data_IF_820599689141
#
_entry.id   IF_820599689141
#
_cell.length_a   1.000
_cell.length_b   1.000
_cell.length_c   1.000
_cell.angle_alpha   90.00
_cell.angle_beta   90.00
_cell.angle_gamma   90.00
#
_symmetry.space_group_name_H-M   'P 1'
#
loop_
_entity.id
_entity.type
_entity.pdbx_description
1 polymer ?
#
# COMPACT_ATOMS: atom_id res chain seq x y z
N UNK A 1 39.19 -8.73 27.09
CA UNK A 1 39.03 -10.04 26.25
C UNK A 1 39.33 -9.55 25.01
N UNK A 2 39.88 -10.38 23.66
CA UNK A 2 40.20 -9.94 22.57
C UNK A 2 39.22 -9.65 21.56
N UNK A 3 38.90 -8.79 21.12
CA UNK A 3 38.10 -8.77 19.69
C UNK A 3 38.36 -9.07 18.66
N UNK A 4 37.94 -10.78 18.73
CA UNK A 4 38.08 -11.46 17.72
C UNK A 4 36.74 -11.63 17.32
N UNK A 5 36.02 -12.27 16.24
CA UNK A 5 35.35 -12.19 14.58
C UNK A 5 34.48 -12.92 15.48
N UNK A 6 35.00 -14.57 15.81
CA UNK A 6 34.42 -15.05 16.87
C UNK A 6 34.04 -14.96 18.10
N UNK A 7 34.10 -14.34 18.92
CA UNK A 7 33.15 -13.89 20.51
C UNK A 7 32.44 -12.64 19.64
N UNK A 8 32.44 -11.51 18.99
CA UNK A 8 31.31 -10.55 18.34
C UNK A 8 30.35 -11.44 17.74
N UNK A 9 30.40 -12.30 17.12
CA UNK A 9 29.27 -13.53 16.22
C UNK A 9 28.80 -14.48 17.83
N UNK A 10 29.34 -14.94 18.39
CA UNK A 10 28.63 -15.44 19.68
C UNK A 10 28.26 -14.06 20.35
N UNK A 11 28.50 -13.19 20.44
CA UNK A 11 27.54 -11.86 21.35
C UNK A 11 26.31 -11.73 20.73
N UNK A 12 26.72 -11.52 19.55
CA UNK A 12 25.57 -11.22 17.84
C UNK A 12 24.43 -11.97 18.25
N UNK A 13 24.96 -13.48 18.75
CA UNK A 13 23.87 -14.35 18.04
C UNK A 13 22.98 -14.78 19.33
N UNK A 14 23.25 -13.93 20.63
CA UNK A 14 22.22 -13.66 21.51
C UNK A 14 20.87 -12.62 21.05
N UNK A 15 21.15 -11.90 19.79
CA UNK A 15 19.94 -10.88 19.23
C UNK A 15 18.99 -11.63 18.44
N UNK A 16 17.85 -11.76 18.72
CA UNK A 16 17.01 -12.16 17.64
C UNK A 16 16.31 -11.01 17.04
N UNK A 17 16.09 -11.73 15.89
CA UNK A 17 15.20 -10.72 14.69
C UNK A 17 13.87 -10.73 15.01
N UNK A 18 12.88 -10.06 15.64
CA UNK A 18 11.98 -10.12 16.35
C UNK A 18 10.70 -11.05 15.20
N UNK A 19 10.59 -10.75 13.73
CA UNK A 19 9.94 -11.07 12.82
C UNK A 19 9.99 -12.26 12.20
N UNK A 20 11.40 -12.45 11.87
CA UNK A 20 12.04 -14.14 12.26
C UNK A 20 12.24 -15.03 12.77
N UNK A 21 12.26 -14.87 13.92
CA UNK A 21 12.19 -15.57 15.08
C UNK A 21 13.17 -16.35 15.16
N UNK A 22 14.62 -15.67 14.90
CA UNK A 22 16.05 -16.00 14.92
C UNK A 22 16.66 -15.27 15.39
N UNK A 23 17.56 -15.86 15.37
CA UNK A 23 18.84 -14.98 15.72
C UNK A 23 19.35 -14.10 14.81
N UNK A 24 20.52 -13.04 14.62
CA UNK A 24 21.03 -12.09 13.61
C UNK A 24 21.77 -12.71 12.93
N UNK A 25 23.03 -13.93 13.45
CA UNK A 25 24.07 -14.71 13.15
C UNK A 25 23.18 -15.98 12.21
N UNK A 26 22.65 -16.82 12.80
CA UNK A 26 21.58 -17.89 12.27
C UNK A 26 21.15 -17.00 11.22
N UNK A 27 20.48 -16.43 10.93
CA UNK A 27 19.65 -16.13 9.85
C UNK A 27 20.41 -15.77 9.19
N UNK A 28 21.88 -15.25 9.08
CA UNK A 28 22.68 -14.33 7.96
C UNK A 28 22.03 -13.08 7.65
N UNK A 29 21.97 -11.99 8.75
CA UNK A 29 21.27 -10.73 8.34
C UNK A 29 22.75 -9.78 8.44
N UNK A 30 23.92 -10.32 8.72
CA UNK A 30 25.13 -9.27 9.01
C UNK A 30 25.72 -9.40 7.58
N UNK A 31 25.50 -8.19 6.92
CA UNK A 31 25.89 -7.92 5.69
C UNK A 31 27.71 -7.43 5.63
N UNK A 32 27.71 -6.64 6.42
CA UNK A 32 29.33 -6.31 7.29
C UNK A 32 29.74 -6.34 8.33
N UNK A 33 30.76 -7.25 8.49
CA UNK A 33 31.48 -6.98 9.53
C UNK A 33 33.21 -7.20 9.86
N UNK A 34 33.69 -5.61 10.52
CA UNK A 34 35.09 -5.37 10.18
C UNK A 34 35.07 -5.15 11.77
N UNK A 35 36.21 -5.61 12.31
CA UNK A 35 36.61 -5.32 13.76
C UNK A 35 38.09 -4.64 13.39
N UNK A 36 38.61 -3.73 14.14
CA UNK A 36 39.49 -2.47 14.46
C UNK A 36 40.03 -3.04 15.89
N UNK A 37 41.17 -2.74 16.29
CA UNK A 37 42.27 -2.76 17.68
C UNK A 37 41.24 -2.14 18.94
N UNK A 38 40.40 -1.86 18.56
CA UNK A 38 38.76 -1.05 19.32
C UNK A 38 37.75 -0.72 18.98
N UNK A 39 37.46 -0.82 17.84
CA UNK A 39 36.08 -1.00 16.83
C UNK A 39 35.72 -1.74 16.12
N UNK A 40 33.99 -2.02 16.20
CA UNK A 40 33.28 -2.97 15.85
C UNK A 40 32.58 -1.80 14.48
N UNK A 41 32.52 -2.26 13.47
CA UNK A 41 32.09 -1.64 11.94
C UNK A 41 30.93 -2.65 11.95
N UNK A 42 29.67 -2.09 11.89
CA UNK A 42 28.88 -3.85 11.14
C UNK A 42 27.65 -3.43 10.82
N UNK A 43 27.32 -3.71 9.42
CA UNK A 43 26.15 -3.55 8.68
C UNK A 43 25.03 -4.55 9.34
N UNK A 44 23.71 -4.62 9.97
CA UNK A 44 23.10 -5.53 10.02
C UNK A 44 21.43 -5.26 9.26
N UNK A 45 21.05 -6.47 8.68
CA UNK A 45 19.75 -6.26 8.00
C UNK A 45 18.40 -6.84 8.83
N UNK A 46 17.33 -6.14 8.28
CA UNK A 46 16.31 -6.32 9.51
C UNK A 46 14.94 -6.38 8.52
N UNK A 47 14.20 -7.35 8.79
CA UNK A 47 12.91 -7.28 7.95
C UNK A 47 11.66 -6.71 7.83
N UNK A 48 11.95 -5.77 9.23
CA UNK A 48 11.33 -4.28 9.57
C UNK A 48 11.76 -3.06 9.05
N UNK A 49 11.98 -2.33 7.89
CA UNK A 49 13.10 -1.18 7.89
C UNK A 49 12.43 0.31 8.90
N UNK A 50 11.37 0.02 9.58
CA UNK A 50 10.70 0.99 10.19
C UNK A 50 11.51 1.62 10.91
N UNK A 51 11.35 2.90 11.20
CA UNK A 51 12.44 3.75 12.05
C UNK A 51 12.41 3.30 13.84
N UNK A 52 11.76 3.02 14.25
CA UNK A 52 11.86 2.39 15.68
C UNK A 52 11.90 1.11 15.65
N UNK A 53 12.10 0.55 14.57
CA UNK A 53 12.73 -1.25 14.74
C UNK A 53 13.95 -0.86 14.38
N UNK A 54 14.57 0.10 13.79
CA UNK A 54 16.22 -0.05 13.35
C UNK A 54 16.41 0.70 14.22
N UNK A 55 16.05 1.56 15.01
CA UNK A 55 16.73 1.72 16.48
C UNK A 55 16.71 0.81 17.55
N UNK A 56 15.76 0.07 17.94
CA UNK A 56 15.63 -0.76 18.60
C UNK A 56 16.44 -2.09 18.32
N UNK A 57 16.85 -2.32 17.30
CA UNK A 57 17.82 -3.47 17.03
C UNK A 57 19.88 -2.55 17.40
N UNK A 58 19.54 -1.19 16.51
CA UNK A 58 20.84 -0.84 17.18
C UNK A 58 20.95 -0.76 18.64
N UNK A 59 20.12 -0.38 19.35
CA UNK A 59 19.91 0.21 20.64
C UNK A 59 20.31 -1.60 21.12
N UNK A 60 19.91 -2.79 21.18
CA UNK A 60 20.00 -4.35 21.27
C UNK A 60 21.50 -4.70 21.27
N UNK A 61 21.97 -4.18 20.06
CA UNK A 61 23.31 -4.36 19.47
C UNK A 61 24.14 -3.97 20.33
N UNK A 62 24.22 -2.47 20.04
CA UNK A 62 25.06 -2.00 21.23
C UNK A 62 25.61 -1.98 22.80
N UNK A 63 23.90 -2.58 22.81
CA UNK A 63 23.60 -2.78 24.59
C UNK A 63 24.65 -3.94 24.48
N UNK A 64 24.56 -5.10 23.89
CA UNK A 64 25.11 -6.67 24.26
C UNK A 64 26.69 -6.59 24.26
N UNK A 65 27.31 -6.00 22.62
CA UNK A 65 28.66 -5.84 22.70
C UNK A 65 28.82 -4.49 23.29
N UNK A 66 28.66 -3.72 23.74
CA UNK A 66 29.27 -2.87 25.35
C UNK A 66 29.17 -3.57 26.92
N UNK A 67 27.83 -4.70 26.90
CA UNK A 67 28.00 -5.76 27.91
C UNK A 67 29.43 -6.60 28.29
N UNK A 68 29.86 -6.55 27.01
CA UNK A 68 30.47 -8.09 26.94
C UNK A 68 32.40 -7.54 26.64
N UNK A 69 32.02 -6.43 25.85
CA UNK A 69 33.72 -6.00 25.55
C UNK A 69 33.83 -4.85 26.63
N UNK A 70 32.89 -4.09 27.24
CA UNK A 70 33.43 -2.69 27.88
C UNK A 70 32.83 -1.26 27.28
N UNK A 71 32.85 -0.74 27.88
CA UNK A 71 32.36 0.85 27.60
C UNK A 71 33.11 1.62 26.70
N UNK A 72 34.53 1.20 26.59
CA UNK A 72 35.57 2.20 25.74
C UNK A 72 35.58 1.78 24.51
N UNK A 73 34.76 0.58 23.59
CA UNK A 73 34.68 -0.03 22.49
C UNK A 73 33.81 1.26 21.53
N UNK A 74 34.27 1.52 20.54
CA UNK A 74 33.64 2.15 19.37
C UNK A 74 32.74 1.22 18.69
N UNK A 75 31.74 1.53 18.44
CA UNK A 75 30.25 0.45 17.72
C UNK A 75 29.89 1.72 16.75
N UNK A 76 30.43 1.19 14.99
CA UNK A 76 29.67 1.82 13.86
C UNK A 76 28.68 1.03 13.65
N UNK A 77 27.22 0.74 14.41
CA UNK A 77 26.48 -0.07 13.85
C UNK A 77 25.19 0.68 12.59
N UNK A 78 24.98 0.01 11.70
CA UNK A 78 24.07 0.69 10.63
C UNK A 78 23.36 -0.34 10.59
N UNK A 79 22.14 -0.32 10.57
CA UNK A 79 20.53 -0.67 10.37
C UNK A 79 20.02 -0.34 9.02
N UNK A 80 19.95 -1.57 7.73
CA UNK A 80 19.43 -1.53 6.69
C UNK A 80 18.18 -2.57 6.92
N UNK A 81 16.93 -2.10 5.93
CA UNK A 81 16.12 -3.16 5.45
C UNK A 81 16.72 -4.56 4.93
N UNK A 82 16.28 -5.39 4.75
CA UNK A 82 16.69 -6.70 3.64
C UNK A 82 16.41 -6.46 2.76
N UNK A 83 17.23 -6.40 1.89
CA UNK A 83 16.93 -5.66 0.03
C UNK A 83 15.72 -6.38 0.09
N UNK A 84 14.95 -5.74 -0.47
CA UNK A 84 13.42 -6.20 -1.20
C UNK A 84 13.84 -7.88 -2.17
N UNK A 85 13.30 -9.13 -2.10
CA UNK A 85 13.88 -9.74 -3.30
C UNK A 85 13.49 -8.88 -4.49
N UNK A 86 13.98 -9.37 -5.19
CA UNK A 86 13.70 -8.43 -6.92
C UNK A 86 12.79 -8.82 -7.36
N UNK A 87 11.92 -7.59 -8.13
CA UNK A 87 11.08 -7.55 -8.71
C UNK A 87 10.71 -8.72 -9.27
N UNK A 88 11.17 -9.05 -9.96
CA UNK A 88 11.01 -11.11 -10.53
C UNK A 88 10.70 -11.81 -9.28
N UNK A 89 11.20 -11.71 -8.79
CA UNK A 89 10.98 -12.87 -7.24
C UNK A 89 9.70 -12.18 -6.79
N UNK A 90 9.03 -11.54 -6.82
CA UNK A 90 7.92 -11.13 -5.88
C UNK A 90 6.62 -10.86 -6.93
N UNK A 91 6.60 -10.92 -8.76
CA UNK A 91 6.09 -11.52 -9.47
C UNK A 91 5.89 -12.68 -9.20
N UNK A 92 6.46 -13.77 -8.86
CA UNK A 92 6.09 -14.89 -8.88
C UNK A 92 4.84 -15.47 -8.01
N UNK A 93 4.29 -14.28 -7.31
CA UNK A 93 3.80 -14.19 -5.68
C UNK A 93 2.03 -13.90 -6.98
N UNK A 94 2.52 -13.21 -8.00
CA UNK A 94 0.58 -12.96 -8.37
C UNK A 94 1.30 -13.00 -10.08
N UNK A 95 1.93 -14.37 -10.59
CA UNK A 95 2.38 -14.21 -11.99
C UNK A 95 1.01 -13.96 -13.09
N UNK A 96 -0.23 -13.97 -12.67
CA UNK A 96 -0.98 -13.60 -14.16
C UNK A 96 -2.16 -12.47 -13.62
N UNK A 97 -1.42 -11.77 -12.85
CA UNK A 97 -1.63 -10.08 -12.81
C UNK A 97 -0.75 -9.40 -13.49
N UNK A 98 -1.32 -8.17 -14.30
CA UNK A 98 -0.42 -7.39 -15.06
C UNK A 98 -0.08 -6.22 -14.62
N UNK A 99 -1.11 -5.79 -14.09
CA UNK A 99 -0.92 -4.35 -13.16
C UNK A 99 -1.02 -4.49 -11.84
N UNK A 100 -0.64 -4.18 -10.56
CA UNK A 100 -1.11 -4.08 -9.45
C UNK A 100 -0.60 -3.00 -8.97
N UNK A 101 -1.49 -1.98 -8.47
CA UNK A 101 -2.18 -0.47 -8.45
C UNK A 101 -2.63 -0.65 -6.90
N UNK A 102 -1.48 0.18 -5.99
CA UNK A 102 -1.99 0.90 -4.79
C UNK A 102 -2.67 2.10 -4.75
N UNK A 103 -4.15 2.04 -3.88
CA UNK A 103 -4.53 3.37 -3.53
C UNK A 103 -4.54 3.89 -2.82
N UNK A 104 -3.92 5.39 -2.22
CA UNK A 104 -3.30 5.82 -0.85
C UNK A 104 -4.02 7.18 -0.95
N UNK A 105 -4.01 7.52 0.11
CA UNK A 105 -4.60 8.50 1.11
C UNK A 105 -3.40 8.82 2.33
N UNK A 106 -2.84 10.21 2.23
CA UNK A 106 -2.37 10.57 3.55
C UNK A 106 -3.16 10.80 4.75
N UNK A 107 -4.32 11.14 4.67
CA UNK A 107 -5.53 11.19 5.53
C UNK A 107 -7.06 10.52 4.98
N UNK A 108 -7.78 10.25 6.45
CA UNK A 108 -9.05 9.76 6.11
C UNK A 108 -10.11 10.35 5.83
N UNK A 109 -11.26 9.57 4.74
CA UNK A 109 -12.34 10.67 4.78
C UNK A 109 -12.43 11.56 3.57
N UNK A 110 -10.98 11.27 2.74
CA UNK A 110 -10.79 12.16 1.17
C UNK A 110 -11.54 11.65 0.04
N UNK A 111 -12.59 10.24 0.37
CA UNK A 111 -12.91 8.79 -0.58
C UNK A 111 -12.04 8.43 -1.32
N UNK A 112 -11.07 7.79 -0.93
CA UNK A 112 -10.20 6.74 -1.14
C UNK A 112 -10.43 5.70 -1.89
N UNK A 113 -11.40 5.38 -0.87
CA UNK A 113 -12.45 3.75 -1.12
C UNK A 113 -13.49 3.90 -2.22
N UNK A 114 -13.88 4.86 -2.26
CA UNK A 114 -15.23 5.28 -3.33
C UNK A 114 -14.30 6.11 -4.42
N UNK A 115 -13.06 6.29 -4.95
CA UNK A 115 -12.09 6.68 -5.64
C UNK A 115 -12.27 4.63 -6.44
N UNK A 116 -11.60 4.11 -5.36
CA UNK A 116 -10.73 2.54 -5.98
C UNK A 116 -12.06 1.83 -6.27
N UNK A 117 -13.60 2.14 -5.98
CA UNK A 117 -14.47 1.13 -6.25
C UNK A 117 -14.82 1.77 -8.24
N UNK A 118 -14.59 3.28 -8.43
CA UNK A 118 -14.93 3.64 -9.67
C UNK A 118 -14.18 3.58 -10.14
N UNK A 119 -12.98 3.71 -10.09
CA UNK A 119 -12.08 3.32 -10.81
C UNK A 119 -11.85 2.21 -11.08
N UNK A 120 -11.75 0.93 -10.70
CA UNK A 120 -12.56 -0.62 -11.08
C UNK A 120 -13.27 -1.00 -11.56
N UNK A 121 -14.51 -0.01 -11.61
CA UNK A 121 -16.09 -0.12 -12.27
C UNK A 121 -15.29 0.32 -13.62
N UNK A 122 -14.68 2.14 -13.75
CA UNK A 122 -14.38 2.43 -14.79
C UNK A 122 -13.46 1.67 -15.84
N UNK A 123 -12.35 0.56 -14.93
CA UNK A 123 -11.38 0.03 -16.10
C UNK A 123 -12.66 -1.10 -16.28
N UNK A 124 -13.26 -1.61 -15.84
CA UNK A 124 -14.10 -2.90 -16.22
C UNK A 124 -15.24 -2.40 -17.33
N UNK A 125 -15.40 -1.01 -17.24
CA UNK A 125 -16.24 -0.57 -18.26
C UNK A 125 -15.47 -0.15 -19.67
N UNK A 126 -13.91 -0.01 -19.57
CA UNK A 126 -13.15 -0.09 -20.31
C UNK A 126 -12.37 -1.25 -21.30
N UNK A 127 -12.76 -2.59 -20.71
CA UNK A 127 -13.02 -3.85 -20.85
C UNK A 127 -11.76 -4.38 -20.31
N UNK A 128 -11.18 -3.91 -19.26
CA UNK A 128 -10.06 -4.98 -18.18
C UNK A 128 -11.00 -5.65 -17.44
N UNK A 129 -10.53 -6.51 -16.98
CA UNK A 129 -10.28 -7.58 -15.91
C UNK A 129 -9.95 -7.00 -14.78
N UNK A 130 -10.76 -6.84 -13.67
CA UNK A 130 -10.14 -6.53 -12.51
C UNK A 130 -10.37 -6.67 -10.97
N UNK A 131 -9.78 -6.85 -10.44
CA UNK A 131 -9.71 -7.86 -9.14
C UNK A 131 -9.30 -6.08 -7.78
N UNK A 132 -9.86 -6.33 -6.85
CA UNK A 132 -10.07 -5.45 -5.48
C UNK A 132 -9.77 -5.95 -4.34
N UNK A 133 -8.41 -5.51 -3.76
CA UNK A 133 -8.12 -5.64 -2.41
C UNK A 133 -8.50 -4.89 -1.43
N UNK A 134 -9.16 -4.90 -0.13
CA UNK A 134 -9.72 -3.60 0.34
C UNK A 134 -9.21 -4.22 1.96
N UNK A 135 -7.58 -3.52 1.89
CA UNK A 135 -6.66 -3.48 2.89
C UNK A 135 -7.10 -2.27 4.32
N UNK A 136 -8.21 -2.14 3.90
CA UNK A 136 -8.57 -0.94 4.79
C UNK A 136 -9.46 -1.55 6.41
N UNK A 137 -8.40 -1.72 7.36
CA UNK A 137 -8.25 -2.56 8.31
C UNK A 137 -9.25 -1.97 9.24
N UNK A 138 -9.61 -0.66 9.07
CA UNK A 138 -10.13 0.61 10.49
C UNK A 138 -11.56 0.60 9.66
N UNK A 139 -11.81 0.46 8.73
CA UNK A 139 -13.11 0.83 7.51
C UNK A 139 -13.16 -0.01 6.57
N UNK A 140 -13.59 -1.35 6.72
CA UNK A 140 -13.63 -1.91 5.58
C UNK A 140 -15.16 -1.70 4.61
N UNK A 141 -14.92 -1.29 3.45
CA UNK A 141 -16.12 -0.32 2.93
C UNK A 141 -16.39 -1.40 1.50
N UNK A 142 -15.62 -2.12 0.90
CA UNK A 142 -16.12 -2.34 -0.36
C UNK A 142 -17.25 -3.38 -0.27
N UNK A 143 -16.88 -4.23 0.75
CA UNK A 143 -18.43 -5.17 0.75
C UNK A 143 -19.87 -4.56 0.72
N UNK A 144 -19.57 -3.35 1.51
CA UNK A 144 -20.90 -2.15 1.41
C UNK A 144 -21.22 -2.11 -0.21
N UNK A 145 -20.15 -0.85 -0.78
CA UNK A 145 -19.83 -0.50 -2.00
C UNK A 145 -20.12 -1.40 -3.55
N UNK A 146 -20.18 -2.74 -3.19
CA UNK A 146 -20.46 -3.83 -4.16
C UNK A 146 -21.85 -4.42 -4.11
N UNK A 147 -22.33 -4.41 -2.98
CA UNK A 147 -23.38 -4.88 -2.60
C UNK A 147 -23.55 -6.50 -1.97
N UNK A 148 -21.97 -7.02 -1.67
CA UNK A 148 -21.42 -8.06 -0.65
C UNK A 148 -21.54 -8.50 0.22
N UNK A 149 -21.90 -7.68 1.01
CA UNK A 149 -21.72 -6.94 2.85
C UNK A 149 -22.00 -8.76 3.32
N UNK A 150 -22.97 -9.71 2.79
CA UNK A 150 -23.19 -10.91 3.34
C UNK A 150 -22.77 -12.20 2.58
N UNK A 151 -21.91 -11.77 1.50
CA UNK A 151 -20.76 -12.90 1.23
C UNK A 151 -19.44 -13.11 1.71
N UNK A 152 -19.12 -14.00 1.67
CA UNK A 152 -17.85 -14.56 2.25
C UNK A 152 -17.03 -15.52 0.93
N UNK A 153 -15.59 -15.36 0.93
CA UNK A 153 -14.82 -16.10 -0.06
C UNK A 153 -14.90 -17.29 0.56
N UNK A 154 -14.82 -17.93 -0.71
CA UNK A 154 -14.77 -19.47 -0.43
C UNK A 154 -13.35 -20.14 -0.75
N UNK A 155 -13.12 -21.33 0.05
CA UNK A 155 -11.81 -22.05 -0.07
C UNK A 155 -12.24 -23.09 -1.96
N UNK A 156 -11.06 -22.97 -2.87
CA UNK A 156 -11.03 -24.02 -3.86
C UNK A 156 -10.16 -24.64 -3.88
N UNK A 157 -9.86 -25.96 -4.56
CA UNK A 157 -8.82 -27.02 -4.72
C UNK A 157 -7.91 -26.23 -6.04
N UNK A 158 -6.84 -26.10 -6.29
CA UNK A 158 -6.20 -25.91 -7.37
C UNK A 158 -4.88 -26.35 -7.55
N UNK A 159 -4.73 -27.19 -8.20
CA UNK A 159 -3.35 -28.07 -8.69
C UNK A 159 -2.96 -28.56 -7.12
N UNK A 160 -4.00 -29.19 -5.90
CA UNK A 160 -2.96 -29.61 -5.18
C UNK A 160 -3.23 -29.04 -4.28
N UNK A 161 -3.85 -27.28 -4.18
CA UNK A 161 -2.86 -26.57 -3.28
C UNK A 161 -4.71 -25.55 -2.96
N UNK A 162 -4.74 -26.07 -1.32
CA UNK A 162 -6.11 -24.65 -0.87
C UNK A 162 -5.78 -23.08 -0.98
N UNK A 163 -6.75 -22.46 -2.13
CA UNK A 163 -6.95 -21.07 -2.58
C UNK A 163 -8.23 -20.73 -2.08
N UNK A 164 -7.85 -19.38 -2.02
CA UNK A 164 -8.67 -18.02 -1.27
C UNK A 164 -9.66 -18.05 -3.22
N UNK A 165 -10.58 -18.14 -2.85
CA UNK A 165 -11.72 -17.96 -4.21
C UNK A 165 -12.01 -16.28 -3.92
N UNK A 166 -12.20 -15.31 -4.67
CA UNK A 166 -12.60 -14.02 -4.13
C UNK A 166 -14.07 -13.83 -4.48
N UNK A 167 -14.57 -13.15 -3.74
CA UNK A 167 -16.04 -13.02 -3.82
C UNK A 167 -16.26 -12.01 -5.22
N UNK A 168 -17.20 -12.43 -6.22
CA UNK A 168 -17.45 -11.78 -7.65
C UNK A 168 -18.64 -10.92 -7.09
N UNK A 169 -18.63 -9.41 -7.70
CA UNK A 169 -19.88 -8.53 -7.80
C UNK A 169 -19.43 -8.15 -9.17
N UNK A 170 -20.32 -7.47 -9.97
CA UNK A 170 -20.32 -6.63 -11.36
C UNK A 170 -19.34 -7.19 -11.98
N UNK A 171 -18.80 -7.80 -12.16
CA UNK A 171 -17.59 -8.50 -13.20
C UNK A 171 -16.44 -8.48 -12.84
N UNK A 172 -16.12 -8.07 -10.90
CA UNK A 172 -15.16 -7.26 -10.52
C UNK A 172 -14.56 -8.50 -9.26
N UNK A 173 -13.37 -9.11 -9.32
CA UNK A 173 -13.05 -10.28 -8.02
C UNK A 173 -12.95 -9.37 -6.97
N UNK A 174 -13.28 -9.60 -5.97
CA UNK A 174 -13.30 -9.10 -4.59
C UNK A 174 -12.77 -10.14 -3.60
N UNK A 175 -11.41 -9.39 -2.72
CA UNK A 175 -11.42 -9.59 -1.15
C UNK A 175 -11.05 -8.22 -0.56
N UNK A 176 -11.77 -8.16 0.98
CA UNK A 176 -11.92 -7.62 1.96
C UNK A 176 -11.74 -7.99 3.30
N UNK A 177 -10.84 -7.21 4.23
CA UNK A 177 -10.91 -7.68 5.61
C UNK A 177 -12.01 -7.74 6.09
N UNK A 178 -12.67 -6.38 5.78
CA UNK A 178 -14.09 -7.12 5.65
C UNK A 178 -14.94 -8.57 5.96
N UNK A 179 -14.83 -9.00 4.53
CA UNK A 179 -15.32 -10.39 4.90
C UNK A 179 -14.93 -11.72 6.15
N UNK A 180 -13.08 -11.07 6.72
CA UNK A 180 -13.03 -11.85 7.68
C UNK A 180 -13.45 -11.38 9.33
N UNK A 181 -14.26 -10.59 9.27
CA UNK A 181 -14.99 -10.11 10.55
C UNK A 181 -16.40 -10.15 10.43
N UNK A 182 -16.85 -10.39 12.05
CA UNK A 182 -18.51 -10.33 11.65
C UNK A 182 -18.48 -8.78 12.55
N UNK A 183 -19.52 -8.41 11.61
CA UNK A 183 -19.91 -7.14 11.80
C UNK A 183 -20.65 -6.57 12.81
N UNK A 184 -21.05 -7.48 13.07
CA UNK A 184 -21.77 -7.00 15.13
C UNK A 184 -20.90 -7.20 15.94
N UNK A 185 -19.57 -7.80 15.68
CA UNK A 185 -18.30 -7.78 16.79
C UNK A 185 -17.01 -7.19 16.50
N UNK A 186 -16.74 -6.28 16.92
CA UNK A 186 -15.38 -5.56 17.12
C UNK A 186 -14.24 -6.08 17.37
N UNK A 187 -13.38 -6.66 15.74
CA UNK A 187 -12.38 -7.27 15.78
C UNK A 187 -11.55 -6.58 16.09
N UNK A 188 -10.41 -6.69 17.09
CA UNK A 188 -9.55 -5.73 17.48
C UNK A 188 -8.31 -6.68 16.58
N UNK A 189 -7.95 -5.71 15.59
CA UNK A 189 -6.95 -6.34 14.58
C UNK A 189 -5.74 -5.74 15.43
N UNK A 190 -4.78 -6.61 15.56
CA UNK A 190 -3.72 -6.00 15.95
C UNK A 190 -2.57 -6.41 14.68
N UNK A 191 -1.45 -5.40 15.02
CA UNK A 191 -0.81 -5.13 13.28
C UNK A 191 -0.10 -6.32 12.83
N UNK A 192 0.47 -6.96 13.92
CA UNK A 192 0.90 -8.53 12.98
C UNK A 192 -0.44 -9.68 12.27
N UNK A 193 -1.55 -9.21 12.93
CA UNK A 193 -2.57 -10.18 12.37
C UNK A 193 -3.31 -9.89 11.34
N UNK A 194 -3.31 -8.44 11.16
CA UNK A 194 -3.42 -7.52 9.72
C UNK A 194 -2.78 -7.77 8.87
N UNK A 195 -0.99 -7.53 9.39
CA UNK A 195 -0.41 -8.07 7.92
C UNK A 195 -0.66 -9.25 7.49
N UNK A 196 -0.54 -10.36 8.40
CA UNK A 196 -0.49 -11.61 7.69
C UNK A 196 -2.03 -11.64 7.16
N UNK A 197 -3.01 -11.48 7.63
CA UNK A 197 -4.27 -11.50 6.89
C UNK A 197 -4.31 -10.90 5.01
N UNK A 198 -3.55 -9.49 5.13
CA UNK A 198 -3.54 -9.04 4.06
C UNK A 198 -2.47 -9.82 2.96
N UNK A 199 -1.20 -10.02 3.81
CA UNK A 199 -0.55 -11.15 3.12
C UNK A 199 -0.97 -12.27 2.55
N UNK A 200 -2.01 -12.79 2.97
CA UNK A 200 -2.54 -14.37 2.40
C UNK A 200 -3.92 -13.88 1.24
N UNK A 201 -4.26 -12.41 1.46
CA UNK A 201 -5.47 -12.41 0.29
C UNK A 201 -4.63 -12.13 -0.96
N UNK A 202 -3.02 -11.63 -0.85
CA UNK A 202 -2.48 -11.39 -1.91
C UNK A 202 -2.15 -12.74 -2.45
N UNK A 203 -1.08 -13.81 -1.48
CA UNK A 203 -0.37 -14.93 -1.99
C UNK A 203 -1.30 -15.86 -2.35
N UNK A 204 -2.34 -15.98 -1.08
CA UNK A 204 -3.07 -17.43 -1.29
C UNK A 204 -4.71 -17.52 -1.74
N UNK A 205 -4.71 -15.89 -2.75
CA UNK A 205 -5.91 -15.73 -3.10
C UNK A 205 -5.64 -16.40 -4.73
N UNK A 206 -6.59 -17.08 -5.12
CA UNK A 206 -6.88 -17.34 -6.63
C UNK A 206 -7.45 -16.19 -7.69
N UNK A 207 -6.47 -14.96 -7.93
CA UNK A 207 -7.18 -13.63 -8.84
C UNK A 207 -6.93 -14.26 -10.41
N UNK A 208 -6.84 -15.44 -10.86
CA UNK A 208 -6.37 -15.74 -12.05
C UNK A 208 -5.86 -14.69 -12.97
N UNK A 209 -6.10 -14.63 -13.51
CA UNK A 209 -5.69 -13.87 -15.42
C UNK A 209 -6.76 -12.18 -15.23
N UNK A 210 -5.71 -11.36 -14.52
CA UNK A 210 -6.26 -10.07 -14.22
C UNK A 210 -5.32 -8.74 -15.48
N UNK A 211 -5.55 -7.88 -15.82
CA UNK A 211 -5.52 -6.63 -15.83
C UNK A 211 -4.86 -5.70 -15.04
N UNK A 212 -5.78 -5.78 -13.82
CA UNK A 212 -5.60 -5.02 -12.99
C UNK A 212 -5.67 -5.26 -11.53
N UNK A 213 -5.13 -5.39 -10.38
CA UNK A 213 -5.20 -5.33 -8.99
C UNK A 213 -5.05 -4.24 -8.51
N UNK A 214 -6.54 -3.49 -8.16
CA UNK A 214 -6.40 -2.34 -7.36
C UNK A 214 -6.14 -2.80 -5.66
N UNK A 215 -5.03 -2.32 -5.07
CA UNK A 215 -5.14 -2.48 -3.22
C UNK A 215 -5.35 -1.27 -2.92
N UNK A 216 -6.69 -1.30 -1.86
CA UNK A 216 -7.02 -0.37 -1.15
C UNK A 216 -6.46 0.15 -0.14
N UNK A 217 -5.21 0.69 0.04
CA UNK A 217 -4.51 0.59 1.28
C UNK A 217 -5.35 1.28 2.77
N UNK A 218 -5.14 1.23 4.20
CA UNK A 218 -5.26 2.13 4.99
C UNK A 218 -4.83 3.28 4.65
N UNK A 219 -5.85 4.26 5.65
CA UNK A 219 -5.89 6.12 5.65
C UNK A 219 -3.94 6.55 6.31
N UNK A 220 -3.13 6.86 5.84
CA UNK A 220 -2.14 7.42 6.47
C UNK A 220 -0.85 6.52 5.92
N UNK A 221 0.37 6.53 6.60
CA UNK A 221 1.71 6.26 6.10
C UNK A 221 2.82 5.17 6.97
N UNK A 222 1.82 4.26 7.66
CA UNK A 222 2.00 3.70 9.18
C UNK A 222 2.67 1.97 8.62
N UNK A 223 3.07 1.60 9.59
CA UNK A 223 3.70 0.33 9.20
C UNK A 223 3.25 -0.44 8.40
N UNK A 224 1.93 -0.99 8.54
CA UNK A 224 1.30 -1.69 7.84
C UNK A 224 1.07 -1.52 6.01
N UNK A 225 1.06 -0.28 6.10
CA UNK A 225 1.46 0.36 4.82
C UNK A 225 2.95 -0.28 4.37
N UNK A 226 4.19 -0.25 4.69
CA UNK A 226 5.31 -0.92 4.34
C UNK A 226 5.17 -2.30 4.22
N UNK A 227 4.76 -3.09 5.19
CA UNK A 227 4.34 -4.50 5.16
C UNK A 227 3.84 -5.25 4.39
N UNK A 228 2.73 -4.24 3.87
CA UNK A 228 2.34 -4.64 2.27
C UNK A 228 2.58 -4.55 0.90
N UNK A 229 3.27 -3.36 1.31
CA UNK A 229 4.30 -2.95 0.07
C UNK A 229 5.38 -3.91 -0.39
N UNK A 230 5.54 -4.29 0.68
CA UNK A 230 7.31 -5.78 0.34
C UNK A 230 6.50 -6.52 0.34
N UNK A 231 5.27 -7.13 0.40
CA UNK A 231 4.58 -8.65 -0.43
C UNK A 231 3.98 -8.69 -1.79
N UNK A 232 3.80 -7.15 -2.07
CA UNK A 232 2.73 -6.81 -3.31
C UNK A 232 4.06 -6.34 -4.17
N UNK A 233 4.32 -7.13 -5.70
CA UNK A 233 5.22 -6.36 -6.42
C UNK A 233 4.30 -4.91 -7.26
N UNK A 234 4.51 -3.85 -6.55
CA UNK A 234 3.35 -2.93 -7.07
C UNK A 234 4.11 -2.17 -8.87
N UNK A 235 3.42 -1.80 -9.64
CA UNK A 235 3.69 -1.66 -10.80
C UNK A 235 3.29 -0.31 -10.41
N UNK A 236 2.77 0.67 -9.53
CA UNK A 236 2.11 1.77 -9.33
C UNK A 236 1.29 2.21 -7.84
N UNK A 237 0.97 3.56 -8.08
CA UNK A 237 0.58 3.87 -6.77
C UNK A 237 -0.39 5.29 -7.50
N UNK A 238 -1.42 5.13 -7.25
CA UNK A 238 -2.28 6.25 -6.95
C UNK A 238 -2.58 7.46 -5.66
N UNK A 239 -2.19 8.33 -5.90
CA UNK A 239 -2.45 9.29 -4.75
C UNK A 239 -3.85 10.17 -4.82
N UNK A 240 -4.69 9.97 -3.71
CA UNK A 240 -6.02 10.91 -3.54
C UNK A 240 -5.94 11.85 -2.78
N UNK A 241 -6.23 13.26 -2.33
CA UNK A 241 -6.44 14.29 -1.66
C UNK A 241 -7.42 14.80 -2.10
N UNK A 242 -8.31 15.66 -1.28
CA UNK A 242 -8.96 17.33 -0.90
C UNK A 242 -8.39 17.74 -1.61
N UNK A 243 -8.65 19.46 -2.00
CA UNK A 243 -7.62 20.65 -1.98
C UNK A 243 -7.47 21.09 -0.78
N UNK A 244 -7.65 20.75 0.28
CA UNK A 244 -7.47 21.19 2.05
C UNK A 244 -6.21 20.92 2.14
N UNK A 245 -5.67 22.79 2.44
CA UNK A 245 -4.01 22.41 2.72
C UNK A 245 -3.52 21.45 3.88
N UNK A 246 -4.63 21.04 5.37
CA UNK A 246 -4.36 19.87 5.79
C UNK A 246 -4.23 18.73 5.15
N UNK A 247 -5.34 18.02 4.09
CA UNK A 247 -5.53 17.14 3.25
C UNK A 247 -3.64 17.14 2.41
N UNK A 248 -3.88 17.90 1.91
CA UNK A 248 -2.48 18.43 0.66
C UNK A 248 -1.00 17.68 1.34
N UNK A 249 -0.56 18.51 3.06
CA UNK A 249 0.36 18.32 3.87
C UNK A 249 0.56 16.85 3.91
N UNK A 250 -0.49 16.19 4.19
CA UNK A 250 -0.82 14.38 4.57
C UNK A 250 -0.33 14.44 3.03
N UNK A 251 -0.62 13.80 1.72
CA UNK A 251 -0.64 13.22 0.24
C UNK A 251 0.82 13.80 0.44
N UNK A 252 1.53 15.17 0.47
CA UNK A 252 2.76 14.95 -0.06
C UNK A 252 4.03 14.14 0.76
N UNK A 253 3.54 13.86 2.06
CA UNK A 253 3.95 12.81 3.14
C UNK A 253 4.00 11.14 2.29
N UNK A 254 2.69 11.36 2.06
CA UNK A 254 2.76 9.99 1.22
C UNK A 254 3.08 9.47 0.05
N UNK A 255 3.61 10.82 -0.81
CA UNK A 255 3.98 10.99 -2.24
C UNK A 255 6.16 10.51 -1.94
N UNK A 256 6.17 11.06 -1.08
CA UNK A 256 7.72 11.19 -0.47
C UNK A 256 7.79 9.46 0.25
N UNK A 257 6.86 9.20 0.56
CA UNK A 257 7.01 7.87 1.10
C UNK A 257 6.99 6.49 0.24
N UNK A 258 6.63 7.10 -0.89
CA UNK A 258 6.36 6.26 -2.37
C UNK A 258 7.71 6.07 -3.03
N UNK A 259 8.30 7.61 -3.04
CA UNK A 259 9.70 8.05 -3.37
C UNK A 259 11.48 7.01 -2.88
N UNK A 260 10.82 6.31 -1.55
CA UNK A 260 11.85 5.90 -0.89
C UNK A 260 12.33 4.80 -1.61
N UNK A 261 13.71 4.32 -1.62
CA UNK A 261 14.54 3.13 -2.29
C UNK A 261 13.79 1.81 -1.82
N UNK A 262 13.76 1.95 -1.09
CA UNK A 262 12.82 0.38 -0.22
C UNK A 262 11.50 0.21 -0.76
N UNK A 263 11.00 1.28 -1.40
CA UNK A 263 9.66 0.73 -1.58
C UNK A 263 9.59 0.48 -3.01
N UNK A 264 10.54 1.19 -3.76
CA UNK A 264 10.42 1.03 -5.26
C UNK A 264 8.85 1.76 -6.03
N UNK A 265 7.93 1.75 -5.59
CA UNK A 265 6.75 1.95 -5.89
C UNK A 265 6.09 3.29 -6.59
N UNK A 266 6.42 3.53 -8.19
CA UNK A 266 6.25 4.82 -8.78
C UNK A 266 4.52 5.29 -9.05
N UNK A 267 4.75 6.53 -8.32
CA UNK A 267 3.71 7.41 -8.46
C UNK A 267 3.29 7.78 -9.62
N UNK A 268 1.84 6.75 -9.98
CA UNK A 268 1.25 6.62 -11.30
C UNK A 268 0.92 8.46 -11.16
N UNK A 269 0.63 9.18 -10.57
CA UNK A 269 -0.56 10.30 -10.10
C UNK A 269 -1.10 10.58 -9.14
N UNK A 270 -1.64 12.26 -8.85
CA UNK A 270 -2.65 12.17 -7.54
C UNK A 270 -3.88 12.54 -8.41
N UNK A 271 -5.07 12.79 -7.40
CA UNK A 271 -6.40 12.64 -8.03
C UNK A 271 -7.04 13.55 -6.96
N UNK A 272 -7.68 14.94 -7.49
CA UNK A 272 -8.28 15.61 -6.73
C UNK A 272 -9.65 15.66 -5.99
N UNK A 273 -10.05 15.00 -5.31
CA UNK A 273 -11.33 14.71 -5.13
C UNK A 273 -11.80 15.49 -4.20
N UNK A 274 -13.60 16.13 -4.53
CA UNK A 274 -14.51 16.82 -3.88
C UNK A 274 -13.71 18.28 -4.36
N UNK A 275 -13.01 18.49 -5.51
CA UNK A 275 -12.71 19.53 -5.79
C UNK A 275 -13.75 20.84 -6.59
N UNK A 276 -14.89 20.56 -6.45
CA UNK A 276 -15.95 21.19 -6.40
C UNK A 276 -17.55 20.86 -6.33
N UNK A 277 -18.78 21.90 -5.89
CA UNK A 277 -19.90 21.15 -5.97
C UNK A 277 -20.38 22.19 -6.41
N UNK A 278 -21.75 21.26 -7.43
CA UNK A 278 -22.46 22.20 -8.11
C UNK A 278 -23.86 21.54 -8.00
N UNK A 279 -24.51 22.83 -7.34
CA UNK A 279 -26.01 22.65 -7.06
C UNK A 279 -26.86 22.16 -8.20
N UNK A 280 -27.79 21.66 -8.06
CA UNK A 280 -28.85 21.12 -9.10
C UNK A 280 -29.43 22.16 -9.68
N UNK A 281 -30.21 23.11 -9.10
CA UNK A 281 -31.02 24.55 -9.12
C UNK A 281 -29.70 25.57 -10.13
N UNK A 282 -28.88 25.32 -10.14
CA UNK A 282 -27.88 26.32 -10.48
C UNK A 282 -26.57 25.30 -11.18
N UNK A 283 -26.92 24.74 -12.39
CA UNK A 283 -25.65 23.68 -13.19
C UNK A 283 -24.42 24.57 -13.73
N UNK A 284 -24.56 25.58 -13.98
CA UNK A 284 -23.38 26.64 -14.64
C UNK A 284 -22.23 26.68 -13.22
N UNK A 285 -22.48 26.93 -12.19
CA UNK A 285 -21.87 27.26 -10.70
C UNK A 285 -21.55 26.07 -10.28
N UNK A 286 -19.82 26.42 -9.83
CA UNK A 286 -19.13 26.00 -9.75
C UNK A 286 -18.23 26.50 -7.81
N UNK A 287 -18.49 25.56 -6.93
CA UNK A 287 -18.50 26.23 -5.71
C UNK A 287 -17.47 25.03 -5.34
N UNK A 288 -16.43 25.54 -4.76
CA UNK A 288 -14.61 25.16 -4.27
C UNK A 288 -14.53 25.51 -2.77
N UNK A 289 -15.61 24.31 -2.23
CA UNK A 289 -15.75 24.17 -1.00
C UNK A 289 -14.68 23.70 0.26
N UNK A 290 -13.81 22.94 -0.40
CA UNK A 290 -12.34 22.58 0.40
C UNK A 290 -11.16 22.83 -0.40
N UNK A 291 -11.32 24.43 -1.36
CA UNK A 291 -10.24 25.09 -1.82
C UNK A 291 -10.35 24.35 -3.20
N UNK A 292 -9.59 25.10 -4.24
CA UNK A 292 -9.56 25.16 -5.90
C UNK A 292 -7.98 24.55 -6.62
N UNK A 293 -7.82 23.46 -7.03
CA UNK A 293 -6.37 23.21 -8.12
C UNK A 293 -5.41 23.06 -6.90
N UNK A 294 -5.72 22.31 -5.44
CA UNK A 294 -4.73 22.08 -4.51
C UNK A 294 -4.26 20.42 -4.74
N UNK A 295 -4.56 19.70 -4.34
CA UNK A 295 -3.90 18.19 -5.23
C UNK A 295 -3.50 18.54 -7.02
N UNK A 296 -3.91 19.63 -8.07
CA UNK A 296 -3.26 19.71 -8.71
C UNK A 296 -1.90 20.60 -9.08
N UNK A 297 -1.86 21.41 -8.14
CA UNK A 297 -0.76 22.67 -7.66
C UNK A 297 0.47 21.29 -7.24
N UNK A 298 0.12 20.56 -5.73
CA UNK A 298 0.98 19.74 -5.38
C UNK A 298 1.23 18.73 -6.35
N UNK A 299 0.67 18.14 -7.62
CA UNK A 299 1.12 17.14 -8.69
C UNK A 299 2.32 17.57 -9.32
N UNK A 300 2.11 19.39 -9.57
CA UNK A 300 3.13 19.58 -10.37
C UNK A 300 4.32 20.25 -9.50
N UNK A 301 4.39 20.91 -8.54
CA UNK A 301 5.61 21.13 -7.40
C UNK A 301 5.82 19.89 -7.00
N UNK A 302 5.45 18.63 -6.95
CA UNK A 302 6.34 17.27 -6.90
C UNK A 302 6.72 16.33 -8.31
N UNK A 303 6.44 16.86 -9.74
CA UNK A 303 7.10 16.68 -10.44
C UNK A 303 6.11 15.48 -10.83
N UNK A 304 4.71 15.13 -10.26
CA UNK A 304 4.15 13.58 -10.65
C UNK A 304 3.18 14.32 -11.16
N UNK A 305 2.49 13.21 -12.34
CA UNK A 305 1.32 13.28 -13.04
C UNK A 305 -0.14 13.89 -12.11
N UNK A 306 -0.70 14.80 -12.63
CA UNK A 306 -2.21 15.07 -12.00
C UNK A 306 -3.59 14.22 -12.97
N UNK A 307 -3.79 12.88 -12.20
CA UNK A 307 -4.70 12.56 -13.15
C UNK A 307 -6.38 12.80 -13.26
N UNK A 308 -6.97 14.10 -12.55
CA UNK A 308 -7.89 14.84 -12.66
C UNK A 308 -8.12 15.23 -11.30
N UNK A 309 -9.60 15.44 -11.51
CA UNK A 309 -10.46 16.40 -10.56
C UNK A 309 -12.30 15.61 -10.42
N UNK A 310 -12.12 15.16 -9.28
CA UNK A 310 -13.67 14.82 -8.97
C UNK A 310 -14.38 15.27 -8.07
N UNK A 311 -15.86 15.92 -8.62
CA UNK A 311 -16.74 16.73 -7.63
C UNK A 311 -17.56 16.31 -6.86
N UNK A 312 -17.35 16.93 -6.32
CA UNK A 312 -18.55 16.44 -5.06
C UNK A 312 -19.95 16.55 -5.25
N UNK A 313 -20.95 14.90 -5.03
CA UNK A 313 -21.71 15.25 -5.75
C UNK A 313 -22.45 13.99 -5.17
N UNK A 314 -23.58 14.38 -4.49
CA UNK A 314 -25.08 13.35 -4.28
C UNK A 314 -24.63 11.88 -4.39
N UNK A 315 -24.95 11.71 -5.68
CA UNK A 315 -25.08 10.52 -6.43
C UNK A 315 -24.35 9.38 -6.39
N UNK A 316 -22.93 10.21 -5.76
CA UNK A 316 -21.79 9.00 -5.89
C UNK A 316 -22.02 8.83 -4.46
N UNK A 317 -22.44 9.21 -3.36
CA UNK A 317 -22.50 8.67 -2.31
C UNK A 317 -23.87 7.73 -2.52
N UNK A 318 -24.96 8.08 -2.64
CA UNK A 318 -26.30 6.94 -3.02
C UNK A 318 -25.64 5.73 -4.07
N UNK A 319 -25.34 5.93 -4.98
CA UNK A 319 -24.49 4.80 -5.22
C UNK A 319 -23.54 4.02 -4.54
N UNK A 320 -23.12 4.36 -3.84
CA UNK A 320 -21.80 3.76 -3.11
C UNK A 320 -22.61 3.02 -1.83
N UNK A 321 -23.98 3.79 -1.33
CA UNK A 321 -24.85 2.83 -0.22
C UNK A 321 -25.86 2.12 -0.81
N UNK A 322 -25.75 2.15 -2.28
CA UNK A 322 -27.17 1.14 -3.23
C UNK A 322 -26.19 -0.07 -3.69
N UNK A 323 -24.23 -0.57 -3.30
CA UNK A 323 -23.46 -1.49 -3.61
C UNK A 323 -23.36 -0.75 -5.16
N UNK A 324 -23.66 -0.24 -5.97
CA UNK A 324 -23.26 0.25 -7.32
C UNK A 324 -22.50 1.30 -7.86
N UNK A 325 -20.96 1.37 -7.79
CA UNK A 325 -20.36 2.48 -8.39
C UNK A 325 -20.67 3.36 -9.31
N UNK A 326 -20.62 4.56 -8.68
CA UNK A 326 -21.02 5.88 -9.93
C UNK A 326 -20.77 6.16 -11.16
N UNK A 327 -19.65 5.25 -11.65
CA UNK A 327 -19.28 5.13 -12.67
C UNK A 327 -20.01 4.61 -13.91
N UNK A 328 -20.79 3.88 -13.36
CA UNK A 328 -22.18 2.93 -13.70
C UNK A 328 -23.51 3.99 -14.19
N UNK A 329 -22.99 4.91 -14.08
CA UNK A 329 -24.34 5.65 -14.29
C UNK A 329 -24.14 6.53 -15.67
N UNK A 330 -25.07 6.12 -16.84
CA UNK A 330 -24.63 6.97 -17.80
C UNK A 330 -25.09 8.34 -18.29
N UNK A 331 -24.03 8.85 -18.79
CA UNK A 331 -24.29 10.20 -19.72
C UNK A 331 -24.15 11.16 -18.30
N UNK A 332 -23.89 11.30 -17.12
CA UNK A 332 -23.44 11.85 -15.91
C UNK A 332 -22.22 12.55 -15.62
N UNK A 333 -22.16 14.11 -15.52
CA UNK A 333 -21.11 15.11 -15.18
C UNK A 333 -19.79 13.74 -14.50
N UNK A 334 -20.56 13.08 -13.28
CA UNK A 334 -19.67 12.35 -12.65
C UNK A 334 -19.15 11.19 -13.24
N UNK A 335 -19.85 10.48 -14.13
CA UNK A 335 -19.32 9.24 -14.68
C UNK A 335 -18.11 9.95 -16.20
N UNK A 336 -18.55 11.06 -16.72
CA UNK A 336 -17.73 11.28 -17.55
C UNK A 336 -16.30 11.85 -17.00
N UNK A 337 -16.35 12.39 -15.28
CA UNK A 337 -15.19 12.42 -14.52
C UNK A 337 -14.30 11.38 -14.14
N UNK A 338 -15.17 9.99 -14.27
CA UNK A 338 -14.49 9.04 -14.17
C UNK A 338 -13.76 8.12 -15.27
N UNK A 339 -14.76 8.40 -16.21
CA UNK A 339 -14.17 8.01 -17.51
C UNK A 339 -12.57 8.65 -17.82
N UNK A 340 -12.86 10.08 -17.64
CA UNK A 340 -11.65 10.88 -17.84
C UNK A 340 -10.43 10.27 -17.09
N UNK A 341 -10.79 9.99 -15.99
CA UNK A 341 -9.73 9.85 -14.83
C UNK A 341 -9.38 8.49 -15.16
N UNK A 342 -10.30 7.33 -15.27
CA UNK A 342 -9.49 5.88 -16.48
C UNK A 342 -8.33 6.40 -17.30
N UNK A 343 -8.83 6.82 -18.58
CA UNK A 343 -7.99 7.43 -19.49
C UNK A 343 -6.91 8.20 -19.23
N UNK A 344 -6.47 9.03 -18.54
CA UNK A 344 -5.22 9.99 -17.93
C UNK A 344 -4.66 8.44 -16.54
N UNK A 345 -4.68 7.83 -16.34
CA UNK A 345 -4.80 6.39 -15.10
C UNK A 345 -3.72 5.64 -16.41
N UNK A 346 -4.28 5.46 -17.08
CA UNK A 346 -3.86 4.02 -18.27
C UNK A 346 -2.71 4.41 -18.93
N UNK A 347 -3.10 6.24 -19.68
CA UNK A 347 -2.23 6.96 -20.37
C UNK A 347 -0.74 6.50 -19.56
N UNK A 348 -0.52 7.30 -18.40
CA UNK A 348 0.55 7.99 -17.56
C UNK A 348 1.13 5.84 -16.75
N UNK A 349 -0.19 5.30 -16.80
CA UNK A 349 0.86 3.70 -16.62
C UNK A 349 1.83 3.44 -17.09
N UNK A 350 1.36 3.44 -18.29
CA UNK A 350 1.75 3.36 -19.54
C UNK A 350 3.23 4.23 -19.95
N UNK A 351 3.39 5.38 -19.66
CA UNK A 351 4.35 5.95 -19.68
C UNK A 351 5.22 5.77 -18.96
N UNK A 352 4.90 5.54 -17.98
CA UNK A 352 6.15 4.97 -16.30
C UNK A 352 6.98 3.70 -17.40
N UNK A 353 5.95 2.90 -17.20
CA UNK A 353 6.13 1.74 -18.04
C UNK A 353 7.01 1.41 -19.05
N UNK A 354 7.25 2.30 -20.14
CA UNK A 354 7.94 3.04 -21.16
C UNK A 354 9.40 2.98 -20.97
N UNK A 355 9.21 4.11 -19.48
CA UNK A 355 10.54 5.07 -19.41
C UNK A 355 11.29 3.53 -18.71
N UNK A 356 10.73 2.44 -17.92
CA UNK A 356 11.42 1.56 -17.37
C UNK A 356 12.28 0.94 -18.21
N UNK A 357 12.01 0.69 -19.83
CA UNK A 357 12.38 -0.16 -20.68
C UNK A 357 13.62 0.49 -21.16
N UNK A 358 13.99 1.31 -21.33
CA UNK A 358 14.94 2.34 -21.91
C UNK A 358 15.82 2.27 -20.55
#
# INVERSE_FOLDING_TARGET
>A
MNLKRENVLEVLGNITEPDLKKDIVSANLIELLEIGDNEISLIVLISNPALHARKRMQEAIEFNLRRFFGDTIEINCTIKGIPAESKQARRKVLPDVKNIIAIASGKGGVGKSTLTANLAGGLLKAGYTVGIIDADIYGPSMPTMFDVLNERPTMIEIDGESKINPVESHGIKLLSIGFFTDHDNAVVWRGPMASKALTQMITDAHWGELDFLLIDLPPGTGDIHLSLLQTAPLDGVVIISTPQEVALADARRGVNMFKLDSLHAPVVGIVENMAWFTPAELPENKYYIFGRDGAKNLAEGMGVPFLGAIPLVQSVREAGDAGRPAVYQESTPISIAFDELVTNFVYELNQLKSQKKK
#
